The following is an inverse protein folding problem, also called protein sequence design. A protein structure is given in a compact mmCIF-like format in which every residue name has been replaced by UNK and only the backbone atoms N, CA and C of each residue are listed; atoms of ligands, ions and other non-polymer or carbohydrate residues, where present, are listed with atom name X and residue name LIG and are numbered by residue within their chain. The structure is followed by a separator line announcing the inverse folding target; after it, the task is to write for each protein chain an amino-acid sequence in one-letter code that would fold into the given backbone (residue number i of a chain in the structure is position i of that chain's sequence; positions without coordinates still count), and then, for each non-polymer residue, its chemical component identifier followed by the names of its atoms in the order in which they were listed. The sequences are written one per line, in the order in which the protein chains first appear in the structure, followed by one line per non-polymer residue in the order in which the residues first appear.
data_IF_347365648697
#
_entry.id   IF_347365648697
#
_cell.length_a   1.000
_cell.length_b   1.000
_cell.length_c   1.000
_cell.angle_alpha   90.00
_cell.angle_beta   90.00
_cell.angle_gamma   90.00
#
_symmetry.space_group_name_H-M   'P 1'
#
loop_
_entity.id
_entity.type
_entity.pdbx_description
1 polymer ?
#
# COMPACT_ATOMS: atom_id res chain seq x y z
N UNK A 1 -52.63 94.39 24.39
CA UNK A 1 -52.67 93.06 23.46
C UNK A 1 -51.52 92.15 24.05
N UNK A 2 -51.78 91.46 25.34
CA UNK A 2 -51.87 89.81 24.96
C UNK A 2 -50.82 89.33 24.17
N UNK A 3 -50.21 87.98 24.58
CA UNK A 3 -49.79 86.54 23.83
C UNK A 3 -48.45 86.17 23.54
N UNK A 4 -48.14 85.69 24.70
CA UNK A 4 -46.99 84.57 24.89
C UNK A 4 -46.85 83.18 23.02
N UNK A 5 -45.33 83.53 23.09
CA UNK A 5 -44.71 82.40 22.30
C UNK A 5 -45.08 81.61 22.64
N UNK A 6 -44.96 80.07 21.99
CA UNK A 6 -44.83 78.99 22.33
C UNK A 6 -43.99 78.32 21.38
N UNK A 7 -42.86 77.48 21.91
CA UNK A 7 -42.13 76.09 21.33
C UNK A 7 -41.08 76.16 20.21
N UNK A 8 -40.11 75.54 20.11
CA UNK A 8 -39.53 73.93 20.04
C UNK A 8 -38.02 73.90 20.72
N UNK A 9 -38.10 72.98 21.80
CA UNK A 9 -37.15 72.34 22.76
C UNK A 9 -36.68 71.19 22.00
N UNK A 10 -35.34 71.00 21.21
CA UNK A 10 -34.26 70.04 20.73
C UNK A 10 -33.86 69.33 21.87
N UNK A 11 -33.72 68.27 22.33
CA UNK A 11 -33.76 67.24 23.37
C UNK A 11 -32.45 66.77 22.99
N UNK A 12 -31.11 67.13 23.94
CA UNK A 12 -29.98 66.53 24.61
C UNK A 12 -30.43 65.49 24.75
N UNK A 13 -29.28 64.02 23.82
CA UNK A 13 -29.52 62.86 24.40
C UNK A 13 -27.47 62.94 25.58
N UNK A 14 -27.61 62.76 26.67
CA UNK A 14 -26.54 62.32 27.42
C UNK A 14 -26.31 61.02 27.54
N UNK A 15 -25.05 60.50 26.64
CA UNK A 15 -24.67 59.52 27.12
C UNK A 15 -23.70 59.17 27.98
N UNK A 16 -24.10 58.54 29.22
CA UNK A 16 -23.34 58.07 30.71
C UNK A 16 -22.37 56.87 29.87
N UNK A 17 -20.84 57.04 30.01
CA UNK A 17 -20.18 55.90 30.23
C UNK A 17 -20.23 55.90 31.79
N UNK A 18 -20.41 53.92 32.41
CA UNK A 18 -20.43 53.69 33.48
C UNK A 18 -18.91 52.99 33.88
N UNK A 19 -18.31 53.66 35.16
CA UNK A 19 -17.11 53.55 34.77
C UNK A 19 -16.70 51.56 35.40
N UNK A 20 -16.16 51.00 34.71
CA UNK A 20 -16.15 49.43 35.17
C UNK A 20 -15.65 49.81 36.22
N UNK A 21 -15.92 48.89 37.28
CA UNK A 21 -15.48 48.86 38.69
C UNK A 21 -13.77 47.93 38.95
N UNK A 22 -12.99 48.44 39.99
CA UNK A 22 -11.90 47.75 39.49
C UNK A 22 -11.89 46.74 39.76
N UNK A 23 -12.70 45.90 40.91
CA UNK A 23 -13.09 44.51 40.93
C UNK A 23 -13.62 43.63 39.73
N UNK A 24 -14.09 44.23 39.17
CA UNK A 24 -13.76 43.97 37.17
C UNK A 24 -12.76 43.31 36.80
N UNK A 25 -11.66 44.24 36.63
CA UNK A 25 -10.68 44.38 36.10
C UNK A 25 -10.20 43.06 37.03
N UNK A 26 -9.96 43.10 38.18
CA UNK A 26 -9.25 42.25 38.70
C UNK A 26 -9.55 40.88 38.28
N UNK A 27 -11.06 40.40 38.09
CA UNK A 27 -11.78 39.22 37.95
C UNK A 27 -11.41 38.80 36.51
N UNK A 28 -11.32 39.99 35.71
CA UNK A 28 -10.53 39.36 34.23
C UNK A 28 -9.56 38.62 33.58
N UNK A 29 -8.32 39.58 34.62
CA UNK A 29 -6.71 39.65 34.70
C UNK A 29 -7.06 37.52 34.90
N UNK A 30 -7.56 37.46 36.23
CA UNK A 30 -7.49 36.28 36.60
C UNK A 30 -8.28 35.23 35.99
N UNK A 31 -9.41 35.11 35.48
CA UNK A 31 -9.98 34.58 34.36
C UNK A 31 -8.97 34.42 33.00
N UNK A 32 -8.52 35.51 31.99
CA UNK A 32 -7.47 35.68 31.23
C UNK A 32 -6.03 34.46 31.81
N UNK A 33 -5.66 34.83 32.78
CA UNK A 33 -4.50 34.04 33.75
C UNK A 33 -4.78 32.82 33.55
N UNK A 34 -6.01 32.06 34.32
CA UNK A 34 -6.09 31.14 34.00
C UNK A 34 -6.65 30.28 32.71
N UNK A 35 -7.65 31.17 31.54
CA UNK A 35 -7.30 31.01 30.33
C UNK A 35 -5.83 30.19 29.57
N UNK A 36 -4.74 31.37 29.89
CA UNK A 36 -3.38 31.23 29.73
C UNK A 36 -2.90 30.13 30.12
N UNK A 37 -2.80 29.96 31.27
CA UNK A 37 -2.81 28.67 32.05
C UNK A 37 -3.49 26.80 31.66
N UNK A 38 -4.65 27.22 30.87
CA UNK A 38 -5.29 26.03 31.18
C UNK A 38 -4.85 25.80 29.30
N UNK A 39 -4.47 26.89 28.62
CA UNK A 39 -4.29 27.01 26.71
C UNK A 39 -2.61 26.47 26.69
N UNK A 40 -1.95 27.17 27.96
CA UNK A 40 -0.24 26.56 28.48
C UNK A 40 -0.30 25.23 28.46
N UNK A 41 -1.30 24.45 29.18
CA UNK A 41 -1.12 23.23 30.07
C UNK A 41 -2.02 21.96 28.68
N UNK A 42 -3.16 22.83 27.97
CA UNK A 42 -3.57 22.22 26.59
C UNK A 42 -2.40 21.79 25.53
N UNK A 43 -1.52 23.10 25.49
CA UNK A 43 -0.67 23.27 24.61
C UNK A 43 0.89 22.25 24.88
N UNK A 44 1.13 21.64 26.29
CA UNK A 44 2.32 21.31 26.25
C UNK A 44 1.74 19.43 27.17
N UNK A 45 0.65 19.59 26.71
CA UNK A 45 -0.01 18.12 27.14
C UNK A 45 -0.79 17.21 25.60
N UNK A 46 -0.71 18.06 24.73
CA UNK A 46 -1.07 17.50 23.66
C UNK A 46 0.32 16.98 22.64
N UNK A 47 0.66 15.69 22.41
CA UNK A 47 1.73 15.18 21.98
C UNK A 47 1.91 15.86 20.95
N UNK A 48 3.37 16.14 20.78
CA UNK A 48 3.10 17.07 19.11
C UNK A 48 2.94 15.42 18.85
N UNK A 49 2.04 15.48 17.30
CA UNK A 49 1.81 14.39 16.72
C UNK A 49 2.98 14.46 15.18
N UNK A 50 3.45 13.79 14.97
CA UNK A 50 3.91 13.57 13.74
C UNK A 50 3.16 12.85 12.60
N UNK A 51 3.37 13.87 11.69
CA UNK A 51 2.46 13.38 10.09
C UNK A 51 3.79 13.33 9.23
N UNK A 52 4.08 12.78 8.16
CA UNK A 52 4.65 12.17 7.32
C UNK A 52 4.17 11.96 6.29
N UNK A 53 3.71 12.74 4.96
CA UNK A 53 3.39 12.38 3.61
C UNK A 53 4.81 12.17 2.88
N UNK A 54 4.43 10.76 2.50
CA UNK A 54 5.98 10.81 1.45
C UNK A 54 5.54 10.36 0.45
N UNK A 55 6.01 11.24 -0.74
CA UNK A 55 5.26 12.12 -1.89
C UNK A 55 5.23 10.80 -2.65
N UNK A 56 3.88 10.46 -3.21
CA UNK A 56 3.17 10.54 -4.79
C UNK A 56 3.61 12.58 -5.25
N UNK A 57 3.56 12.11 -6.36
CA UNK A 57 3.80 13.48 -7.41
C UNK A 57 2.84 14.28 -6.91
N UNK A 58 2.75 15.85 -7.12
CA UNK A 58 2.02 16.56 -6.62
C UNK A 58 -0.01 16.55 -7.06
N UNK A 59 -0.24 15.50 -7.62
CA UNK A 59 -1.52 15.33 -8.51
C UNK A 59 -1.97 14.20 -7.62
N UNK A 60 -1.24 13.75 -6.60
CA UNK A 60 -1.76 12.22 -5.75
C UNK A 60 -1.70 11.20 -6.78
N UNK A 61 -0.75 10.89 -7.67
CA UNK A 61 -0.55 9.59 -8.06
C UNK A 61 0.84 9.04 -7.53
N UNK A 62 1.22 7.99 -7.05
CA UNK A 62 2.38 7.48 -7.36
C UNK A 62 3.08 7.64 -8.59
N UNK A 63 4.49 8.39 -8.55
CA UNK A 63 5.56 8.57 -9.63
C UNK A 63 5.69 6.79 -9.78
N UNK A 64 5.30 5.89 -9.29
CA UNK A 64 5.49 4.64 -9.86
C UNK A 64 4.69 3.86 -9.88
N UNK A 65 3.22 4.17 -10.02
CA UNK A 65 2.07 3.39 -10.50
C UNK A 65 2.37 3.55 -12.23
N UNK A 66 2.98 2.15 -12.40
CA UNK A 66 2.78 1.71 -13.65
C UNK A 66 4.18 1.88 -14.81
N UNK A 67 5.49 2.29 -13.95
CA UNK A 67 6.58 2.83 -14.27
C UNK A 67 7.85 1.42 -14.21
N UNK A 68 7.31 0.31 -15.43
CA UNK A 68 8.41 -0.49 -15.74
C UNK A 68 8.44 -0.31 -17.40
N UNK A 69 9.79 -0.15 -17.37
CA UNK A 69 10.41 0.75 -19.13
C UNK A 69 10.59 -0.72 -19.07
N UNK A 70 9.46 -1.43 -20.34
CA UNK A 70 10.04 -2.27 -21.55
C UNK A 70 10.67 -1.66 -22.18
N UNK A 71 11.63 -1.70 -23.29
CA UNK A 71 12.09 -1.49 -24.56
C UNK A 71 10.59 -1.35 -25.34
N UNK A 72 9.28 -1.64 -25.61
CA UNK A 72 8.32 -1.34 -26.15
C UNK A 72 6.87 -0.89 -25.28
N UNK A 73 6.89 -0.52 -23.87
CA UNK A 73 6.06 0.51 -23.26
C UNK A 73 5.52 -0.77 -21.44
N UNK A 74 4.96 0.04 -21.04
CA UNK A 74 4.04 0.47 -19.76
C UNK A 74 3.48 -0.75 -19.49
N UNK A 75 3.66 -1.71 -18.40
CA UNK A 75 2.77 -2.87 -17.85
C UNK A 75 1.64 -2.68 -17.39
N UNK A 76 0.73 -2.77 -17.41
CA UNK A 76 -0.82 -2.61 -15.96
C UNK A 76 -1.65 -4.16 -15.47
N UNK A 77 -1.31 -4.03 -14.45
CA UNK A 77 -1.72 -5.20 -13.61
C UNK A 77 -3.49 -5.05 -13.71
N UNK A 78 -4.65 -6.19 -14.00
CA UNK A 78 -5.64 -6.01 -14.13
C UNK A 78 -5.95 -7.73 -13.02
N UNK A 79 -6.14 -7.87 -11.96
CA UNK A 79 -7.39 -8.51 -10.94
C UNK A 79 -8.43 -9.47 -11.46
N UNK A 80 -8.24 -10.48 -11.88
CA UNK A 80 -9.15 -11.39 -12.15
C UNK A 80 -9.43 -12.79 -11.22
N UNK A 81 -10.68 -12.79 -10.94
CA UNK A 81 -11.05 -14.19 -10.54
C UNK A 81 -12.17 -15.40 -11.46
N UNK A 82 -12.04 -16.59 -11.09
CA UNK A 82 -12.55 -17.41 -11.96
C UNK A 82 -13.68 -17.20 -12.32
N UNK A 83 -14.37 -17.26 -10.21
CA UNK A 83 -16.10 -17.24 -10.41
C UNK A 83 -16.67 -15.85 -11.31
N UNK A 84 -15.83 -14.68 -10.98
CA UNK A 84 -16.15 -13.58 -12.04
C UNK A 84 -16.45 -13.73 -13.31
N UNK A 85 -15.49 -15.14 -14.12
CA UNK A 85 -15.23 -14.85 -15.34
C UNK A 85 -16.06 -16.15 -16.31
N UNK A 86 -16.29 -17.62 -15.36
CA UNK A 86 -17.22 -18.25 -16.03
C UNK A 86 -18.67 -18.60 -14.88
N UNK A 87 -19.17 -17.58 -15.70
CA UNK A 87 -20.76 -17.43 -15.20
C UNK A 87 -21.91 -18.85 -15.23
N UNK A 88 -21.47 -19.51 -16.39
CA UNK A 88 -21.93 -20.49 -16.38
C UNK A 88 -20.66 -21.82 -17.11
N UNK A 89 -20.86 -23.24 -16.92
CA UNK A 89 -19.99 -24.23 -17.44
C UNK A 89 -19.91 -23.93 -18.98
N UNK A 90 -18.71 -23.92 -19.01
CA UNK A 90 -18.07 -23.38 -20.37
C UNK A 90 -18.38 -22.10 -21.19
N UNK A 91 -18.95 -20.91 -20.20
CA UNK A 91 -19.31 -19.86 -20.95
C UNK A 91 -18.91 -19.05 -19.99
N UNK A 92 -17.91 -17.89 -20.59
CA UNK A 92 -17.00 -17.06 -20.23
C UNK A 92 -17.81 -15.60 -20.14
N UNK A 93 -17.65 -14.74 -19.58
CA UNK A 93 -18.27 -13.23 -19.03
C UNK A 93 -16.57 -12.13 -19.14
N UNK A 94 -16.05 -11.56 -20.37
CA UNK A 94 -14.79 -10.96 -20.47
C UNK A 94 -15.08 -9.20 -19.81
N UNK A 95 -14.11 -9.05 -18.88
CA UNK A 95 -14.78 -7.59 -19.01
C UNK A 95 -14.23 -6.29 -19.97
N UNK A 96 -15.48 -5.80 -20.24
CA UNK A 96 -15.56 -4.61 -21.64
C UNK A 96 -14.41 -4.02 -21.36
N UNK A 97 -14.85 -3.47 -20.03
CA UNK A 97 -14.11 -1.95 -19.52
C UNK A 97 -12.61 -2.06 -18.88
N UNK A 98 -12.07 -3.52 -19.47
CA UNK A 98 -10.52 -3.22 -19.40
C UNK A 98 -10.13 -2.22 -20.27
N UNK A 99 -9.87 -0.87 -20.06
CA UNK A 99 -9.97 0.13 -20.95
C UNK A 99 -8.79 0.09 -22.20
N UNK A 100 -9.47 0.40 -23.09
CA UNK A 100 -8.64 1.04 -24.50
C UNK A 100 -6.91 1.40 -24.54
N UNK A 101 -5.88 0.62 -24.18
CA UNK A 101 -5.16 1.00 -24.13
C UNK A 101 -4.33 1.81 -24.65
N UNK A 102 -4.05 2.73 -23.78
CA UNK A 102 -2.84 3.61 -24.85
C UNK A 102 -2.06 3.23 -25.42
N UNK A 103 -1.48 3.40 -26.67
CA UNK A 103 -0.04 3.04 -27.37
C UNK A 103 1.10 2.85 -26.56
N UNK A 104 1.42 1.12 -26.81
CA UNK A 104 2.43 0.83 -26.00
C UNK A 104 2.30 0.25 -24.68
N UNK A 105 1.02 0.55 -24.24
CA UNK A 105 0.58 -0.46 -22.86
C UNK A 105 0.14 -2.14 -22.94
N UNK A 106 0.85 -2.77 -22.13
CA UNK A 106 0.33 -4.10 -21.92
C UNK A 106 -0.20 -4.42 -20.87
N UNK A 107 -1.32 -5.24 -20.70
CA UNK A 107 -2.08 -5.98 -19.63
C UNK A 107 -0.76 -7.41 -18.47
N UNK A 108 -0.84 -7.24 -17.49
CA UNK A 108 -0.64 -8.14 -16.49
C UNK A 108 -1.78 -9.16 -16.03
N UNK A 109 -2.22 -9.79 -16.26
CA UNK A 109 -3.54 -10.36 -15.79
C UNK A 109 -3.22 -11.35 -14.53
N UNK A 110 -3.56 -11.27 -13.71
CA UNK A 110 -3.14 -11.96 -12.20
C UNK A 110 -4.29 -12.94 -11.87
N UNK A 111 -4.76 -14.03 -11.96
CA UNK A 111 -5.96 -14.94 -11.79
C UNK A 111 -5.75 -15.66 -10.28
N UNK A 112 -6.39 -15.06 -9.61
CA UNK A 112 -7.49 -15.85 -8.45
C UNK A 112 -8.17 -17.37 -8.93
N UNK A 113 -7.09 -18.24 -8.86
CA UNK A 113 -7.85 -19.56 -9.43
C UNK A 113 -8.42 -20.62 -8.05
N UNK A 114 -8.55 -20.21 -6.61
CA UNK A 114 -8.92 -20.59 -5.63
C UNK A 114 -10.47 -20.01 -5.87
N UNK A 115 -10.76 -19.03 -6.23
CA UNK A 115 -12.04 -18.54 -6.24
C UNK A 115 -12.61 -19.32 -7.76
N UNK A 116 -13.03 -20.42 -7.13
CA UNK A 116 -13.70 -20.95 -8.45
C UNK A 116 -15.41 -20.54 -8.34
N UNK A 117 -16.26 -20.74 -9.76
CA UNK A 117 -17.73 -21.21 -9.45
C UNK A 117 -18.86 -22.02 -9.08
N UNK A 118 -19.69 -21.60 -8.26
CA UNK A 118 -20.43 -22.35 -7.86
C UNK A 118 -20.93 -23.57 -8.26
N UNK A 119 -20.92 -23.58 -10.03
CA UNK A 119 -21.65 -24.38 -10.17
C UNK A 119 -20.17 -25.72 -10.40
N UNK A 120 -18.88 -25.41 -11.12
CA UNK A 120 -17.79 -26.21 -10.26
C UNK A 120 -17.99 -26.72 -9.19
N UNK A 121 -18.07 -26.08 -7.91
CA UNK A 121 -18.10 -26.90 -7.04
C UNK A 121 -18.96 -27.56 -6.49
N UNK A 122 -20.57 -27.40 -6.98
CA UNK A 122 -21.57 -28.42 -6.98
C UNK A 122 -21.20 -29.73 -7.91
N UNK A 123 -20.81 -29.80 -9.07
CA UNK A 123 -20.24 -30.67 -9.80
C UNK A 123 -19.18 -31.76 -9.48
N UNK A 124 -18.23 -31.11 -8.78
CA UNK A 124 -16.98 -31.79 -7.99
C UNK A 124 -17.36 -32.02 -7.38
N UNK A 125 -18.26 -31.65 -6.49
CA UNK A 125 -19.12 -32.77 -5.16
C UNK A 125 -19.53 -34.00 -5.65
N UNK A 126 -19.84 -34.40 -6.92
CA UNK A 126 -20.76 -35.17 -7.06
C UNK A 126 -19.33 -36.75 -7.67
N UNK A 127 -17.91 -35.77 -8.37
CA UNK A 127 -17.29 -36.74 -8.72
C UNK A 127 -16.51 -37.80 -7.42
N UNK A 128 -16.01 -39.15 -8.24
CA UNK A 128 -14.63 -39.39 -7.16
C UNK A 128 -13.53 -39.09 -6.75
N UNK A 129 -13.49 -38.12 -7.58
CA UNK A 129 -12.00 -37.51 -7.23
C UNK A 129 -12.34 -35.88 -7.91
N UNK A 130 -12.88 -35.45 -6.44
CA UNK A 130 -13.20 -33.33 -6.96
C UNK A 130 -12.34 -32.85 -7.07
N UNK A 131 -10.87 -32.89 -6.41
CA UNK A 131 -9.90 -32.12 -6.66
C UNK A 131 -9.22 -32.16 -7.75
N UNK A 132 -8.92 -33.96 -8.32
CA UNK A 132 -9.14 -33.18 -9.85
C UNK A 132 -10.07 -32.98 -10.79
N UNK A 133 -11.15 -33.28 -10.76
CA UNK A 133 -12.21 -32.42 -11.24
C UNK A 133 -11.62 -31.00 -11.47
N UNK A 134 -11.47 -30.59 -10.23
CA UNK A 134 -11.83 -28.77 -9.98
C UNK A 134 -10.32 -28.51 -11.28
N UNK A 135 -8.87 -29.05 -11.23
CA UNK A 135 -8.20 -29.04 -11.93
C UNK A 135 -8.03 -29.06 -12.89
N UNK A 136 -9.24 -30.17 -13.88
CA UNK A 136 -9.54 -30.04 -15.00
C UNK A 136 -10.24 -28.48 -15.81
N UNK A 137 -11.32 -28.36 -14.74
CA UNK A 137 -12.30 -27.46 -15.39
C UNK A 137 -11.34 -26.30 -15.24
N UNK A 138 -10.31 -26.03 -14.28
CA UNK A 138 -9.38 -25.18 -14.48
C UNK A 138 -8.33 -24.97 -15.35
N UNK A 139 -8.02 -25.92 -15.94
CA UNK A 139 -7.07 -26.09 -17.48
C UNK A 139 -8.05 -25.55 -18.48
N UNK A 140 -9.13 -25.86 -18.29
CA UNK A 140 -10.03 -25.75 -19.73
C UNK A 140 -10.45 -23.89 -19.68
N UNK A 141 -10.24 -23.58 -18.32
CA UNK A 141 -10.88 -22.02 -18.21
C UNK A 141 -9.48 -21.31 -18.72
N UNK A 142 -8.10 -21.83 -18.14
CA UNK A 142 -7.36 -20.81 -18.33
C UNK A 142 -6.52 -20.75 -19.62
N UNK A 143 -6.65 -22.08 -20.74
CA UNK A 143 -6.66 -21.99 -21.81
C UNK A 143 -7.36 -21.11 -22.64
N UNK A 144 -8.88 -21.30 -22.49
CA UNK A 144 -10.03 -20.39 -22.82
C UNK A 144 -9.30 -18.58 -23.05
N UNK A 145 -8.71 -18.57 -21.69
CA UNK A 145 -8.88 -17.42 -21.48
C UNK A 145 -7.43 -16.70 -21.91
N UNK A 146 -6.57 -17.56 -22.20
CA UNK A 146 -5.16 -17.26 -23.09
C UNK A 146 -5.56 -17.12 -24.13
N UNK A 147 -6.51 -17.67 -24.70
CA UNK A 147 -6.79 -17.93 -26.08
C UNK A 147 -7.62 -16.24 -26.39
N UNK A 148 -8.68 -15.95 -25.76
CA UNK A 148 -9.07 -14.74 -25.37
C UNK A 148 -8.05 -13.56 -25.44
N UNK A 149 -6.99 -13.74 -24.60
CA UNK A 149 -6.21 -12.40 -24.77
C UNK A 149 -5.39 -12.63 -25.81
N UNK A 150 -5.09 -13.59 -26.42
CA UNK A 150 -4.21 -13.54 -27.70
C UNK A 150 -5.08 -12.91 -28.59
N UNK A 151 -6.30 -13.29 -28.89
CA UNK A 151 -7.29 -12.53 -29.71
C UNK A 151 -7.21 -10.81 -29.93
N UNK A 152 -6.96 -10.51 -28.66
CA UNK A 152 -6.94 -8.73 -27.68
C UNK A 152 -6.04 -8.49 -28.56
N UNK A 153 -4.54 -9.35 -28.34
CA UNK A 153 -3.23 -8.81 -28.45
C UNK A 153 -2.71 -7.89 -27.71
N UNK A 154 -3.38 -7.52 -26.40
CA UNK A 154 -2.67 -6.27 -25.89
C UNK A 154 -2.01 -6.67 -23.71
N UNK A 155 -2.10 -8.59 -24.19
CA UNK A 155 -1.64 -9.04 -23.12
C UNK A 155 -0.21 -9.48 -23.63
N UNK A 156 0.65 -9.10 -22.06
CA UNK A 156 2.14 -9.74 -21.69
C UNK A 156 2.22 -10.99 -21.55
N UNK A 157 1.50 -11.47 -20.08
CA UNK A 157 1.11 -12.65 -19.50
C UNK A 157 0.36 -12.07 -18.29
N UNK A 158 -0.18 -14.04 -18.20
CA UNK A 158 -1.23 -13.90 -17.26
C UNK A 158 -0.61 -15.25 -16.00
N UNK A 159 -0.87 -14.03 -14.68
CA UNK A 159 -0.26 -15.07 -13.30
C UNK A 159 -1.36 -15.82 -12.94
N UNK A 160 -0.96 -17.08 -12.43
CA UNK A 160 -2.21 -17.70 -11.81
C UNK A 160 -1.61 -18.69 -10.44
N UNK A 161 -2.02 -18.52 -9.23
CA UNK A 161 -1.62 -19.33 -7.82
C UNK A 161 -1.72 -20.77 -7.99
N UNK A 162 -2.51 -21.21 -9.02
CA UNK A 162 -2.07 -22.75 -9.80
C UNK A 162 -1.31 -23.28 -10.03
N UNK A 163 -1.45 -24.60 -9.42
CA UNK A 163 -0.35 -25.43 -10.37
C UNK A 163 -1.08 -26.64 -11.42
N UNK A 164 -0.22 -25.54 -12.79
CA UNK A 164 -1.02 -26.53 -13.72
C UNK A 164 0.53 -27.31 -14.80
N UNK A 165 0.65 -28.01 -13.95
CA UNK A 165 2.35 -29.13 -14.30
C UNK A 165 1.66 -29.75 -15.66
N UNK A 166 2.51 -29.75 -16.96
CA UNK A 166 1.72 -29.85 -17.96
C UNK A 166 1.39 -29.46 -18.92
N UNK A 167 0.41 -28.10 -18.31
CA UNK A 167 0.09 -27.08 -19.17
C UNK A 167 1.54 -25.93 -20.21
N UNK A 168 0.59 -26.05 -21.94
CA UNK A 168 1.25 -25.15 -22.22
C UNK A 168 1.51 -23.83 -21.56
N UNK A 169 2.61 -23.59 -21.87
CA UNK A 169 3.59 -22.26 -21.17
C UNK A 169 2.86 -21.04 -21.67
N UNK A 170 2.47 -21.32 -23.17
CA UNK A 170 2.32 -20.26 -24.18
C UNK A 170 1.23 -20.53 -24.96
N UNK A 171 0.27 -19.72 -25.13
CA UNK A 171 -0.63 -19.39 -26.24
C UNK A 171 -0.40 -18.13 -27.26
N UNK A 172 -0.42 -18.28 -28.03
CA UNK A 172 0.18 -17.06 -29.08
C UNK A 172 1.25 -16.24 -28.83
N UNK A 173 0.69 -15.38 -28.86
CA UNK A 173 1.95 -14.59 -27.81
C UNK A 173 1.54 -13.50 -26.23
N UNK A 174 0.53 -14.91 -25.92
CA UNK A 174 0.37 -14.62 -24.58
C UNK A 174 0.98 -15.65 -23.93
N UNK A 175 1.74 -15.37 -22.40
CA UNK A 175 2.17 -16.27 -21.56
C UNK A 175 1.63 -16.80 -20.19
N UNK A 176 2.00 -18.13 -19.93
CA UNK A 176 1.46 -18.52 -18.74
C UNK A 176 2.48 -18.45 -17.12
N UNK A 177 2.17 -18.05 -16.57
CA UNK A 177 3.20 -17.86 -15.20
C UNK A 177 2.29 -18.45 -14.11
N UNK A 178 2.85 -19.37 -13.54
CA UNK A 178 2.47 -20.60 -12.32
C UNK A 178 2.60 -19.99 -10.74
N UNK A 179 2.12 -20.01 -9.72
CA UNK A 179 3.14 -19.96 -8.63
C UNK A 179 4.18 -20.77 -8.00
N UNK A 180 4.82 -21.06 -7.79
CA UNK A 180 5.68 -21.90 -7.35
C UNK A 180 5.79 -22.56 -5.57
N UNK A 181 5.54 -23.33 -5.09
CA UNK A 181 4.94 -23.22 -4.42
C UNK A 181 6.20 -23.29 -3.15
N UNK A 182 7.37 -23.85 -3.35
CA UNK A 182 8.51 -23.96 -3.33
C UNK A 182 9.23 -22.55 -2.59
N UNK A 183 9.37 -21.43 -3.35
CA UNK A 183 10.13 -20.48 -3.05
C UNK A 183 9.16 -18.91 -3.40
N UNK A 184 7.56 -19.24 -3.94
CA UNK A 184 6.41 -18.54 -3.72
C UNK A 184 7.12 -17.76 -5.11
N UNK A 185 7.68 -18.10 -6.33
CA UNK A 185 7.79 -17.60 -7.06
C UNK A 185 7.37 -17.63 -8.70
N UNK A 186 6.35 -16.84 -9.65
CA UNK A 186 5.64 -17.56 -10.54
C UNK A 186 6.70 -18.04 -11.60
N UNK A 187 6.30 -19.18 -12.05
CA UNK A 187 7.12 -19.96 -13.24
C UNK A 187 6.63 -20.63 -14.17
N UNK A 188 6.81 -20.60 -15.45
CA UNK A 188 6.38 -21.78 -16.45
C UNK A 188 5.87 -22.91 -15.84
N UNK A 189 4.92 -23.75 -16.62
CA UNK A 189 4.24 -25.02 -15.86
C UNK A 189 4.86 -25.76 -15.71
N UNK A 190 6.23 -25.62 -16.47
CA UNK A 190 6.30 -27.18 -16.52
C UNK A 190 8.31 -26.85 -16.26
N UNK A 191 8.51 -25.59 -15.28
CA UNK A 191 9.90 -25.07 -14.58
C UNK A 191 11.11 -25.07 -16.02
N UNK A 192 10.54 -25.56 -16.84
CA UNK A 192 11.59 -24.90 -18.43
C UNK A 192 12.26 -23.98 -17.58
N UNK A 193 13.67 -23.68 -17.76
CA UNK A 193 15.05 -22.96 -16.79
C UNK A 193 14.48 -22.01 -18.50
N UNK A 194 13.85 -20.74 -18.05
CA UNK A 194 13.33 -19.17 -17.97
C UNK A 194 14.44 -18.61 -17.07
N UNK A 195 15.74 -18.25 -17.43
CA UNK A 195 16.88 -17.76 -16.79
C UNK A 195 15.66 -16.23 -15.98
N UNK A 196 14.99 -16.60 -15.14
CA UNK A 196 14.88 -15.56 -13.85
C UNK A 196 16.41 -14.92 -13.43
N UNK A 197 16.61 -13.88 -14.24
CA UNK A 197 17.92 -12.69 -13.37
C UNK A 197 17.17 -12.11 -12.09
N UNK A 198 17.53 -12.63 -11.25
CA UNK A 198 16.71 -11.90 -9.88
C UNK A 198 17.90 -11.09 -9.97
N UNK A 199 17.70 -9.89 -10.42
CA UNK A 199 18.49 -8.41 -10.53
C UNK A 199 18.01 -7.24 -9.41
N UNK A 200 19.07 -7.54 -8.48
CA UNK A 200 18.62 -6.28 -7.56
C UNK A 200 19.17 -5.00 -8.15
N UNK A 201 18.25 -4.19 -8.03
CA UNK A 201 17.94 -3.13 -8.95
C UNK A 201 18.61 -2.03 -8.09
N UNK A 202 20.09 -1.72 -7.80
CA UNK A 202 20.38 -0.89 -7.33
C UNK A 202 20.22 0.35 -8.29
N UNK A 203 19.57 1.25 -8.45
CA UNK A 203 18.87 2.13 -8.97
C UNK A 203 20.47 3.00 -9.98
N UNK A 204 19.60 3.70 -11.32
CA UNK A 204 20.00 5.06 -11.86
C UNK A 204 19.39 5.60 -12.95
N UNK A 205 18.66 6.92 -11.94
CA UNK A 205 17.59 8.00 -13.16
C UNK A 205 17.05 8.79 -11.96
N UNK A 206 18.08 9.34 -10.96
CA UNK A 206 17.93 10.03 -9.81
C UNK A 206 16.61 9.32 -8.74
N UNK A 207 15.88 8.25 -9.18
CA UNK A 207 15.70 7.72 -7.73
C UNK A 207 14.55 6.40 -8.86
N UNK A 208 14.85 5.07 -8.34
CA UNK A 208 13.80 4.12 -8.67
C UNK A 208 13.77 2.90 -6.94
N UNK A 209 12.63 2.94 -6.11
CA UNK A 209 12.36 1.86 -5.11
C UNK A 209 11.46 1.12 -5.38
N UNK A 210 11.83 -0.66 -4.95
CA UNK A 210 10.97 -1.34 -4.90
C UNK A 210 11.94 -2.94 -6.02
N UNK A 211 11.40 -4.26 -5.56
CA UNK A 211 11.95 -5.35 -6.29
C UNK A 211 11.19 -5.70 -7.65
N UNK A 212 11.84 -5.92 -8.13
CA UNK A 212 11.57 -6.68 -10.19
C UNK A 212 12.03 -8.13 -10.03
N UNK A 213 11.08 -8.72 -10.22
CA UNK A 213 11.63 -10.01 -11.32
C UNK A 213 11.66 -9.58 -12.86
N UNK A 214 12.76 -9.67 -13.35
CA UNK A 214 13.28 -9.51 -14.68
C UNK A 214 12.79 -11.09 -15.31
N UNK A 215 11.87 -11.60 -16.28
CA UNK A 215 11.67 -12.41 -17.25
C UNK A 215 12.41 -12.27 -18.44
N UNK A 216 13.25 -13.37 -19.06
CA UNK A 216 13.37 -12.72 -20.31
C UNK A 216 12.87 -14.02 -20.88
N UNK A 217 11.90 -14.20 -21.52
CA UNK A 217 10.82 -14.85 -22.90
C UNK A 217 11.73 -15.37 -24.08
N UNK A 218 11.89 -16.74 -24.40
CA UNK A 218 12.51 -16.63 -25.65
C UNK A 218 11.06 -16.56 -26.41
N UNK A 219 11.23 -15.30 -27.37
CA UNK A 219 9.94 -15.36 -28.34
C UNK A 219 10.01 -16.30 -29.34
N UNK A 220 8.95 -16.72 -29.68
CA UNK A 220 9.45 -17.83 -30.89
C UNK A 220 9.34 -16.96 -32.06
N UNK A 221 9.46 -15.56 -32.39
CA UNK A 221 10.14 -14.87 -33.21
C UNK A 221 11.75 -14.69 -33.41
N UNK A 222 12.39 -14.77 -32.21
CA UNK A 222 14.12 -14.50 -31.97
C UNK A 222 14.22 -13.21 -31.23
N UNK A 223 13.14 -12.40 -30.97
CA UNK A 223 13.17 -11.71 -30.03
C UNK A 223 12.56 -11.73 -28.06
N UNK A 224 13.54 -11.59 -27.48
CA UNK A 224 13.16 -11.90 -26.18
C UNK A 224 12.48 -10.99 -25.37
N UNK A 225 11.11 -11.44 -24.72
CA UNK A 225 10.02 -11.06 -23.85
C UNK A 225 10.91 -10.38 -22.98
N UNK A 226 11.20 -9.30 -22.65
CA UNK A 226 12.14 -9.38 -21.56
C UNK A 226 11.30 -7.96 -20.93
N UNK A 227 10.60 -8.15 -19.60
CA UNK A 227 9.47 -7.89 -18.93
C UNK A 227 9.97 -7.58 -17.30
N UNK A 228 9.61 -6.50 -16.63
CA UNK A 228 9.89 -6.31 -15.42
C UNK A 228 8.58 -6.33 -14.44
N UNK A 229 8.88 -7.48 -13.50
CA UNK A 229 7.43 -7.42 -12.73
C UNK A 229 7.67 -7.27 -11.06
N UNK A 230 6.85 -7.01 -10.69
CA UNK A 230 7.83 -6.15 -9.68
C UNK A 230 6.28 -5.71 -8.36
N UNK A 231 6.79 -5.59 -7.15
CA UNK A 231 6.14 -4.90 -6.31
C UNK A 231 6.48 -3.38 -5.96
N UNK A 232 5.53 -2.53 -5.73
CA UNK A 232 5.98 -1.46 -5.02
C UNK A 232 5.23 -0.69 -4.02
N UNK A 233 5.39 -1.59 -2.77
CA UNK A 233 5.58 -1.53 -1.40
C UNK A 233 5.63 0.21 -1.05
N UNK A 234 4.66 0.63 -0.27
CA UNK A 234 5.24 1.47 -0.06
C UNK A 234 4.47 2.06 1.34
N UNK A 235 5.06 3.22 2.27
CA UNK A 235 4.20 3.71 3.75
C UNK A 235 3.83 5.30 2.72
N UNK A 236 2.69 5.22 2.58
CA UNK A 236 2.50 6.72 2.04
C UNK A 236 1.69 7.26 3.32
N UNK A 237 1.61 7.36 4.11
CA UNK A 237 1.02 8.37 5.58
C UNK A 237 1.92 7.19 6.63
N UNK A 238 2.45 8.30 7.29
CA UNK A 238 2.70 7.73 9.22
C UNK A 238 2.12 8.89 10.04
N UNK A 239 1.50 8.53 11.07
CA UNK A 239 1.58 9.72 12.35
C UNK A 239 1.74 8.58 13.60
N UNK A 240 2.57 9.07 14.28
CA UNK A 240 2.60 8.94 15.72
C UNK A 240 2.38 10.38 16.99
N UNK A 241 3.20 9.57 18.13
CA UNK A 241 2.86 10.65 19.07
C UNK A 241 4.65 10.80 19.29
N UNK A 242 5.46 12.27 19.10
CA UNK A 242 6.35 12.24 18.95
C UNK A 242 7.33 12.51 20.82
N UNK A 243 6.49 11.54 21.91
CA UNK A 243 6.94 10.86 22.86
C UNK A 243 6.56 9.76 23.16
N UNK A 244 6.84 9.10 24.41
CA UNK A 244 6.50 7.99 24.75
C UNK A 244 7.12 7.66 26.30
N UNK A 245 6.34 6.89 27.00
CA UNK A 245 7.34 6.37 28.12
C UNK A 245 7.69 5.23 27.93
N UNK A 246 9.03 4.66 28.76
CA UNK A 246 9.14 3.43 28.94
C UNK A 246 8.15 2.35 29.57
N UNK A 247 7.89 1.44 29.10
CA UNK A 247 6.99 0.28 29.80
C UNK A 247 5.47 0.35 28.76
N UNK A 248 5.25 1.87 27.87
CA UNK A 248 4.06 1.95 27.52
C UNK A 248 3.75 1.28 26.35
N UNK A 249 2.72 1.51 25.32
CA UNK A 249 2.85 1.29 23.92
C UNK A 249 2.81 2.51 23.04
N UNK A 250 3.86 2.83 22.07
CA UNK A 250 3.98 3.86 21.19
C UNK A 250 3.07 3.68 20.10
N UNK A 251 1.97 3.73 19.82
CA UNK A 251 1.41 3.46 18.78
C UNK A 251 1.56 4.36 17.50
N UNK A 252 1.37 3.99 16.14
CA UNK A 252 1.78 4.29 14.69
C UNK A 252 0.89 3.87 13.97
N UNK A 253 -0.07 5.15 13.53
CA UNK A 253 -0.90 5.27 12.13
C UNK A 253 -0.30 5.09 10.71
N UNK A 254 -0.44 4.05 9.87
CA UNK A 254 0.71 4.11 8.72
C UNK A 254 -1.16 3.50 8.02
N UNK A 255 -0.75 3.82 6.50
CA UNK A 255 -1.77 4.01 4.95
C UNK A 255 -0.43 3.13 3.98
N UNK A 256 -0.66 2.09 3.99
CA UNK A 256 0.25 1.19 3.21
C UNK A 256 -0.16 0.98 1.95
N UNK A 257 0.26 0.77 0.55
CA UNK A 257 -0.16 0.29 -0.17
C UNK A 257 1.09 -0.76 -1.51
N UNK A 258 0.66 -1.28 -2.00
CA UNK A 258 1.43 -2.13 -3.13
C UNK A 258 1.40 -1.72 -4.46
N UNK A 259 1.74 -0.20 -5.19
CA UNK A 259 1.70 0.37 -6.40
C UNK A 259 1.88 -0.66 -7.43
N UNK A 260 2.77 -1.81 -7.26
CA UNK A 260 3.17 -2.58 -7.97
C UNK A 260 2.28 -3.11 -8.81
N UNK A 261 2.62 -3.95 -9.58
CA UNK A 261 2.06 -5.04 -11.24
C UNK A 261 1.69 -6.36 -10.60
N UNK A 262 1.70 -6.70 -9.35
CA UNK A 262 1.85 -8.16 -8.90
C UNK A 262 2.10 -7.76 -7.40
N UNK A 263 1.28 -8.90 -6.90
CA UNK A 263 1.40 -9.58 -4.88
C UNK A 263 2.42 -9.72 -4.63
N UNK A 264 3.16 -9.68 -3.10
CA UNK A 264 3.92 -10.33 -2.73
C UNK A 264 3.70 -11.51 -2.56
N UNK A 265 5.17 -12.43 -2.95
CA UNK A 265 5.03 -14.02 -3.12
C UNK A 265 5.03 -14.79 -1.82
N UNK A 266 5.81 -14.26 -0.69
CA UNK A 266 6.09 -14.73 0.61
C UNK A 266 5.65 -14.36 1.50
N UNK A 267 5.12 -14.87 2.57
CA UNK A 267 4.79 -13.92 3.90
C UNK A 267 5.70 -13.49 5.06
N UNK A 268 6.03 -12.14 4.60
CA UNK A 268 7.11 -11.34 5.36
C UNK A 268 5.94 -10.50 6.46
N UNK A 269 6.93 -9.99 7.17
CA UNK A 269 6.60 -9.27 8.03
C UNK A 269 6.98 -7.81 7.86
N UNK A 270 5.63 -7.14 8.52
CA UNK A 270 6.37 -5.52 8.03
C UNK A 270 6.44 -5.38 9.69
N UNK A 271 7.42 -4.94 10.23
CA UNK A 271 8.42 -4.68 11.28
C UNK A 271 8.17 -2.99 11.43
N UNK A 272 7.98 -2.64 12.83
CA UNK A 272 8.15 -1.21 13.37
C UNK A 272 9.09 -1.34 14.06
N UNK A 273 9.93 -0.17 14.05
CA UNK A 273 11.25 -0.33 14.61
C UNK A 273 11.78 0.88 15.55
N UNK A 274 12.33 0.60 16.36
CA UNK A 274 13.05 2.40 16.93
C UNK A 274 14.31 1.86 17.12
N UNK A 275 15.03 2.61 16.49
CA UNK A 275 16.66 2.47 16.44
C UNK A 275 17.00 3.51 17.20
N UNK A 276 18.58 3.49 17.75
CA UNK A 276 19.58 4.04 17.83
C UNK A 276 20.77 4.12 17.61
N UNK A 277 21.34 4.64 16.56
CA UNK A 277 22.69 4.50 15.62
C UNK A 277 22.35 3.05 14.97
N UNK A 278 22.81 2.12 14.72
CA UNK A 278 22.70 0.91 14.24
C UNK A 278 22.11 -0.03 14.78
N UNK A 279 21.72 0.30 16.44
CA UNK A 279 21.16 -0.74 17.01
C UNK A 279 19.43 -0.42 16.67
N UNK A 280 18.89 -1.22 16.86
CA UNK A 280 17.42 -1.96 17.14
C UNK A 280 17.39 -2.29 18.51
N UNK A 281 16.47 -0.93 19.09
CA UNK A 281 16.18 -0.73 20.79
C UNK A 281 14.76 -1.71 20.95
N UNK A 282 13.80 -1.35 19.97
CA UNK A 282 12.23 -2.31 20.42
C UNK A 282 12.04 -2.14 18.56
N UNK A 283 11.59 -3.42 18.49
CA UNK A 283 10.96 -3.69 17.33
C UNK A 283 8.99 -4.51 17.48
N UNK A 284 8.61 -4.35 16.99
CA UNK A 284 7.10 -5.24 16.92
C UNK A 284 6.68 -5.64 15.38
N UNK A 285 6.50 -6.83 15.09
CA UNK A 285 5.45 -7.26 13.75
C UNK A 285 4.18 -6.82 14.20
N UNK A 286 3.56 -5.89 12.39
CA UNK A 286 2.54 -5.69 12.35
C UNK A 286 1.63 -6.94 12.12
N UNK A 287 0.54 -6.53 12.60
CA UNK A 287 -0.55 -7.77 11.89
C UNK A 287 -1.45 -7.05 10.89
N UNK A 288 -0.65 -7.14 9.34
CA UNK A 288 -0.99 -6.38 8.34
C UNK A 288 -0.75 -8.19 7.10
N UNK A 289 -1.53 -8.77 6.39
CA UNK A 289 -0.87 -9.58 5.18
C UNK A 289 -0.46 -8.29 4.12
N UNK A 290 0.98 -9.08 3.75
CA UNK A 290 1.57 -7.92 2.96
C UNK A 290 0.87 -8.59 1.84
N UNK A 291 0.81 -9.39 1.61
CA UNK A 291 0.52 -10.71 0.07
C UNK A 291 -1.28 -10.22 -0.40
N UNK A 292 -1.86 -9.87 0.82
CA UNK A 292 -2.99 -9.11 0.15
C UNK A 292 -3.25 -7.54 -0.06
N UNK A 293 -1.68 -6.83 0.22
CA UNK A 293 -1.78 -5.30 -0.21
C UNK A 293 -2.21 -5.33 -1.87
N UNK A 294 -2.76 -4.75 -2.30
CA UNK A 294 -2.77 -3.83 -3.42
C UNK A 294 -2.66 -2.61 -3.71
N UNK A 295 -2.86 -1.88 -4.83
CA UNK A 295 -2.72 -0.76 -5.32
C UNK A 295 -3.34 0.06 -4.40
N UNK A 296 -4.52 0.00 -4.08
CA UNK A 296 -5.76 0.19 -3.08
C UNK A 296 -5.05 0.57 -1.26
N UNK A 297 -5.06 2.19 -1.27
CA UNK A 297 -4.63 1.98 0.17
C UNK A 297 -4.85 1.42 1.57
N UNK A 298 -4.84 0.45 1.87
CA UNK A 298 -4.70 0.46 3.69
C UNK A 298 -3.85 0.68 4.57
N UNK A 299 -5.29 1.37 5.18
CA UNK A 299 -5.05 1.71 6.58
C UNK A 299 -4.96 0.82 8.10
N UNK A 300 -3.61 1.15 8.52
CA UNK A 300 -3.00 -0.08 9.62
C UNK A 300 -2.84 0.88 10.91
N UNK A 301 -3.15 0.39 11.97
CA UNK A 301 -3.29 0.83 13.72
C UNK A 301 -1.75 -0.19 13.94
N UNK A 302 -0.84 0.42 14.24
CA UNK A 302 0.55 -0.09 14.18
C UNK A 302 0.97 -0.37 15.60
N UNK A 303 1.72 -0.40 16.52
CA UNK A 303 2.42 -0.25 17.36
C UNK A 303 3.58 -0.63 17.61
N UNK A 304 4.64 -0.29 18.63
CA UNK A 304 5.61 -0.99 19.40
C UNK A 304 5.25 -0.76 20.94
N UNK A 305 5.87 -2.08 21.43
CA UNK A 305 5.70 -1.95 23.15
C UNK A 305 7.35 -1.31 23.56
N UNK A 306 6.91 -0.62 24.58
CA UNK A 306 8.42 -0.10 24.71
C UNK A 306 8.69 -0.57 26.00
N UNK A 307 9.96 -1.22 25.77
CA UNK A 307 10.54 -2.17 27.17
C UNK A 307 10.99 -0.86 28.16
N UNK A 308 11.01 -1.67 29.16
CA UNK A 308 10.95 -0.64 31.10
C UNK A 308 12.36 -0.36 31.04
N UNK A 309 13.02 -1.23 30.53
CA UNK A 309 15.06 -1.19 30.40
C UNK A 309 15.22 -0.06 29.28
N UNK A 310 14.64 0.00 28.71
CA UNK A 310 14.90 1.07 27.37
C UNK A 310 15.40 2.55 27.66
N UNK A 311 16.30 2.81 27.74
CA UNK A 311 17.50 4.30 27.94
C UNK A 311 16.43 5.25 27.46
N UNK A 312 15.78 6.38 28.39
CA UNK A 312 15.76 7.87 28.05
C UNK A 312 16.01 8.42 26.59
N UNK A 313 15.50 8.54 25.84
CA UNK A 313 16.61 9.74 24.94
C UNK A 313 15.73 10.09 23.33
N UNK A 314 16.31 10.24 22.61
CA UNK A 314 15.69 10.48 21.25
C UNK A 314 15.75 8.96 20.42
N UNK A 315 15.30 8.34 19.63
CA UNK A 315 15.45 7.30 19.08
C UNK A 315 14.62 7.83 17.51
N UNK A 316 15.13 6.84 16.46
CA UNK A 316 14.25 6.88 15.10
C UNK A 316 13.36 5.83 14.77
N UNK A 317 12.21 6.11 14.47
CA UNK A 317 10.82 5.04 14.07
C UNK A 317 11.31 4.97 12.92
N UNK A 318 11.39 3.60 12.46
CA UNK A 318 11.36 2.89 11.42
C UNK A 318 10.79 2.07 10.67
N UNK A 319 10.41 1.76 9.48
CA UNK A 319 9.57 0.58 9.25
C UNK A 319 10.99 -0.32 8.11
N UNK A 320 10.29 -1.80 8.36
CA UNK A 320 11.09 -2.46 7.53
C UNK A 320 10.33 -3.72 6.97
N UNK A 321 10.51 -4.52 6.03
CA UNK A 321 10.10 -5.74 5.57
C UNK A 321 11.12 -7.09 5.66
N UNK A 322 10.67 -7.50 6.58
CA UNK A 322 11.96 -8.70 7.41
C UNK A 322 11.27 -10.24 6.76
N UNK A 323 12.29 -11.09 6.70
CA UNK A 323 11.45 -12.62 6.84
C UNK A 323 11.22 -12.73 8.30
N UNK A 324 10.04 -13.94 8.05
CA UNK A 324 9.25 -13.75 9.84
C UNK A 324 10.40 -14.65 10.28
N UNK A 325 9.96 -14.27 11.88
CA UNK A 325 11.03 -14.20 12.67
C UNK A 325 12.17 -13.79 12.95
N UNK A 326 12.52 -13.03 11.75
CA UNK A 326 14.07 -12.60 12.12
C UNK A 326 13.91 -10.37 12.04
N UNK A 327 14.76 -10.08 12.18
CA UNK A 327 14.85 -8.42 12.07
C UNK A 327 15.97 -8.19 10.84
N UNK A 328 15.91 -8.94 10.09
CA UNK A 328 16.80 -9.09 8.87
C UNK A 328 16.13 -8.73 7.86
N UNK A 329 15.92 -7.13 6.67
CA UNK A 329 15.51 -6.62 5.73
C UNK A 329 15.64 -7.54 4.78
N UNK A 330 14.71 -8.19 4.35
CA UNK A 330 15.03 -8.31 2.80
C UNK A 330 14.00 -8.09 1.24
N UNK A 331 13.50 -7.17 1.90
CA UNK A 331 12.72 -6.36 0.89
C UNK A 331 13.21 -4.70 0.59
N UNK A 332 13.32 -4.03 -0.36
CA UNK A 332 13.03 -2.24 -0.55
C UNK A 332 11.73 -2.09 -0.36
N UNK A 333 11.65 -0.77 0.50
CA UNK A 333 10.07 -0.10 0.25
C UNK A 333 10.34 0.97 -0.52
N UNK A 334 8.98 1.58 -1.35
CA UNK A 334 9.26 2.48 -2.50
C UNK A 334 8.92 3.61 -1.59
N UNK A 335 10.02 4.21 -0.86
CA UNK A 335 10.39 5.20 0.45
C UNK A 335 11.93 5.31 0.29
N UNK A 336 11.82 7.13 0.10
CA UNK A 336 13.55 7.74 0.15
C UNK A 336 14.47 7.39 1.39
N UNK A 337 15.40 6.95 0.50
CA UNK A 337 16.29 6.53 2.01
C UNK A 337 16.16 5.09 1.71
N UNK A 338 17.12 4.00 3.27
CA UNK A 338 16.68 3.12 3.57
C UNK A 338 17.62 1.92 2.56
N UNK A 339 18.67 2.32 2.58
CA UNK A 339 19.78 1.69 1.86
C UNK A 339 20.34 0.40 2.78
N UNK A 340 20.18 -0.28 3.69
CA UNK A 340 20.17 -0.76 4.99
C UNK A 340 19.44 -2.01 4.66
N UNK A 341 17.88 -1.47 3.93
CA UNK A 341 16.55 -2.18 4.98
C UNK A 341 15.59 -1.64 5.17
N UNK A 342 16.21 -0.62 5.85
CA UNK A 342 15.20 0.61 7.23
C UNK A 342 15.19 1.65 6.71
N UNK A 343 13.69 2.02 6.76
CA UNK A 343 13.10 3.39 6.45
C UNK A 343 12.51 3.66 7.41
N UNK A 344 13.37 5.56 7.56
CA UNK A 344 13.05 6.15 8.43
C UNK A 344 11.98 6.64 8.54
N UNK A 345 10.95 6.78 9.35
CA UNK A 345 9.25 7.50 9.42
C UNK A 345 9.73 8.99 10.15
N UNK A 346 10.97 8.82 11.41
CA UNK A 346 10.92 9.61 11.67
C UNK A 346 11.78 9.68 13.22
N UNK A 347 11.31 10.27 14.40
CA UNK A 347 12.01 10.68 15.82
C UNK A 347 10.55 10.59 16.55
N UNK A 348 11.36 10.00 17.79
CA UNK A 348 10.19 9.56 18.61
C UNK A 348 11.32 9.42 20.44
N UNK A 349 10.63 10.63 21.45
CA UNK A 349 11.58 10.86 22.34
C UNK A 349 11.38 10.03 23.54
N UNK A 350 11.91 9.39 24.14
CA UNK A 350 11.36 8.26 24.87
C UNK A 350 11.94 8.48 26.60
N UNK A 351 10.80 8.71 27.63
CA UNK A 351 11.14 9.21 28.75
C UNK A 351 10.78 8.44 29.79
#
# INVERSE_FOLDING_TARGET
MKARVRRRRARRVAIYETPVSMRSRFAWVTIVLMVLVIVAACIRVHPMHYRVEYAMTETGENPYMGTLDAEDGYLVSAELTWAELEVAPDTYEWPDDLYALEDGKRYVFVLDADAHPAHVDAEAASQDDPAGYIDEQLRRFVQALMEYMDQRGDCAYLQTDAQLEGMDARWGDVYLLCLDTADGLYRAPDGVESSWLDTPVAGSGKHIFGNHLTYVLDGGDGEALAGRVGYALGVRYAEWHSFTRRGNRLFVNLELDNAGVTRLYQPLELMLMLRRGDSVCACEAQAVDLTELGGEPVDLGGYIDIPYDMEPGMYQLCVAVCESGTLEPVMNLTMPGGEDGYYALGYVQVR
#
